data_IF_366331268490
#
_entry.id   IF_366331268490
#
_cell.length_a   1.000
_cell.length_b   1.000
_cell.length_c   1.000
_cell.angle_alpha   90.00
_cell.angle_beta   90.00
_cell.angle_gamma   90.00
#
_symmetry.space_group_name_H-M   'P 1'
#
loop_
_entity.id
_entity.type
_entity.pdbx_description
1 polymer ?
#
# COMPACT_ATOMS: atom_id res chain seq x y z
N UNK A 1 -34.83 11.34 16.62
CA UNK A 1 -33.87 11.51 16.39
C UNK A 1 -33.25 11.46 15.57
N UNK A 2 -33.34 11.62 15.53
CA UNK A 2 -32.41 11.67 15.20
C UNK A 2 -31.94 12.24 14.74
N UNK A 3 -31.97 12.50 14.65
CA UNK A 3 -30.93 12.41 14.37
C UNK A 3 -30.00 12.60 13.81
N UNK A 4 -30.23 12.55 14.19
CA UNK A 4 -29.63 12.72 13.47
C UNK A 4 -28.82 12.66 13.01
N UNK A 5 -29.00 13.25 13.13
CA UNK A 5 -28.24 13.30 12.79
C UNK A 5 -28.03 13.41 13.13
N UNK A 6 -27.77 13.37 12.49
CA UNK A 6 -27.28 13.37 12.32
C UNK A 6 -26.43 13.64 12.04
N UNK A 7 -26.51 13.66 12.51
CA UNK A 7 -26.44 13.26 11.84
C UNK A 7 -25.38 13.75 11.10
N UNK A 8 -25.71 14.18 11.33
CA UNK A 8 -25.10 13.79 10.62
C UNK A 8 -24.59 14.53 10.53
N UNK A 9 -24.19 14.26 10.91
CA UNK A 9 -23.63 14.72 10.08
C UNK A 9 -23.34 15.37 9.75
N UNK A 10 -23.01 15.21 9.78
CA UNK A 10 -22.23 15.54 9.24
C UNK A 10 -22.19 16.14 8.69
N UNK A 11 -22.08 16.14 8.89
CA UNK A 11 -21.03 16.22 7.84
C UNK A 11 -20.97 16.88 7.52
N UNK A 12 -20.83 16.53 7.74
CA UNK A 12 -20.53 17.09 7.26
C UNK A 12 -20.11 17.15 6.60
N UNK A 13 -19.90 17.14 6.46
CA UNK A 13 -19.06 17.01 5.73
C UNK A 13 -18.89 16.99 5.54
N UNK A 14 -19.37 16.56 5.97
CA UNK A 14 -18.71 15.49 6.17
C UNK A 14 -17.66 15.46 5.81
N UNK A 15 -17.81 15.61 5.30
CA UNK A 15 -16.66 15.02 5.20
C UNK A 15 -15.65 14.33 5.78
N UNK A 16 -16.18 14.33 7.19
CA UNK A 16 -15.17 13.50 8.15
C UNK A 16 -15.20 12.23 7.92
N UNK A 17 -15.85 11.59 6.79
CA UNK A 17 -15.07 9.92 6.32
C UNK A 17 -13.77 9.80 6.51
N UNK A 18 -13.82 9.01 7.35
CA UNK A 18 -11.75 8.37 7.08
C UNK A 18 -11.45 7.98 6.03
N UNK A 19 -10.12 8.36 5.52
CA UNK A 19 -9.54 8.13 4.49
C UNK A 19 -9.24 6.31 4.56
N UNK A 20 -10.32 6.12 3.18
CA UNK A 20 -9.11 4.12 2.66
C UNK A 20 -8.07 4.47 2.35
N UNK A 21 -7.22 3.42 2.99
CA UNK A 21 -5.44 3.49 2.51
C UNK A 21 -5.66 2.31 2.06
N UNK A 22 -5.42 1.33 0.67
CA UNK A 22 -5.28 0.48 0.05
C UNK A 22 -4.13 0.18 -0.23
N UNK A 23 -2.82 -0.57 -0.04
CA UNK A 23 -2.17 -0.69 -0.38
C UNK A 23 -1.58 -2.21 -0.88
N UNK A 24 -1.40 -2.62 -2.34
CA UNK A 24 -0.98 -3.67 -3.34
C UNK A 24 -0.08 -3.72 -3.40
N UNK A 25 0.51 -5.09 -2.96
CA UNK A 25 2.07 -5.26 -3.63
C UNK A 25 2.11 -6.63 -4.67
N UNK A 26 3.28 -6.04 -5.77
CA UNK A 26 2.66 -7.18 -6.66
C UNK A 26 4.31 -7.57 -6.73
N UNK A 27 4.48 -9.09 -7.01
CA UNK A 27 5.89 -9.25 -7.39
C UNK A 27 5.53 -10.13 -8.93
N UNK A 28 6.96 -10.16 -9.73
CA UNK A 28 6.26 -10.93 -10.95
C UNK A 28 7.61 -12.18 -10.54
N UNK A 29 7.27 -13.31 -10.46
CA UNK A 29 8.31 -14.45 -11.06
C UNK A 29 8.75 -15.45 -9.82
N UNK A 30 8.43 -14.65 -8.68
CA UNK A 30 8.24 -15.47 -7.07
C UNK A 30 7.90 -14.43 -6.02
N UNK A 31 7.87 -15.23 -5.02
CA UNK A 31 7.19 -14.75 -3.70
C UNK A 31 7.59 -13.85 -3.14
N UNK A 32 7.05 -12.98 -2.10
CA UNK A 32 7.73 -12.37 -1.31
C UNK A 32 7.32 -12.13 0.50
N UNK A 33 7.73 -12.03 0.81
CA UNK A 33 7.49 -11.39 2.42
C UNK A 33 7.87 -10.28 2.85
N UNK A 34 7.65 -9.95 3.89
CA UNK A 34 8.01 -8.58 4.71
C UNK A 34 7.56 -8.58 6.27
N UNK A 35 7.13 -7.22 5.95
CA UNK A 35 6.30 -6.49 7.44
C UNK A 35 5.70 -5.07 6.73
N UNK A 36 4.53 -4.59 7.67
CA UNK A 36 4.38 -3.13 7.41
C UNK A 36 4.42 -3.45 8.85
N UNK A 37 4.29 -1.25 9.07
CA UNK A 37 3.80 -1.05 10.07
C UNK A 37 3.04 0.30 10.03
N UNK A 38 2.12 -0.01 10.68
CA UNK A 38 0.79 1.57 10.65
C UNK A 38 0.87 1.94 12.29
N UNK A 39 1.02 3.34 12.16
CA UNK A 39 1.00 3.96 12.93
C UNK A 39 1.88 3.05 14.45
N UNK A 40 3.07 2.69 14.51
CA UNK A 40 3.57 1.81 15.41
C UNK A 40 3.27 0.29 15.32
N UNK A 41 2.31 -0.11 15.00
CA UNK A 41 1.84 -1.33 14.96
C UNK A 41 1.95 -2.65 13.26
N UNK A 42 3.08 -3.31 14.12
CA UNK A 42 4.02 -3.94 12.84
C UNK A 42 3.35 -5.46 12.71
N UNK A 43 3.00 -5.60 11.46
CA UNK A 43 2.48 -6.68 10.85
C UNK A 43 3.30 -7.81 9.33
N UNK A 44 3.21 -8.85 9.76
CA UNK A 44 4.49 -9.82 9.20
C UNK A 44 3.69 -10.41 8.03
N UNK A 45 4.04 -10.33 6.90
CA UNK A 45 3.54 -10.59 5.55
C UNK A 45 4.35 -11.61 5.74
N UNK A 46 3.70 -13.15 4.87
CA UNK A 46 4.92 -14.51 5.03
C UNK A 46 4.62 -14.29 3.66
N UNK A 47 3.56 -14.33 2.79
CA UNK A 47 3.11 -14.52 0.92
C UNK A 47 2.16 -13.43 0.65
N UNK A 48 2.32 -13.77 -0.82
CA UNK A 48 1.18 -13.26 -1.35
C UNK A 48 0.33 -14.72 -1.94
N UNK A 49 -0.81 -13.64 -2.81
CA UNK A 49 -1.71 -14.63 -3.61
C UNK A 49 -0.90 -15.06 -5.03
N UNK A 50 -0.91 -16.08 -5.51
CA UNK A 50 -0.07 -16.28 -6.68
C UNK A 50 -1.24 -16.88 -7.73
N UNK A 51 -1.20 -16.14 -9.21
CA UNK A 51 -1.93 -16.25 -10.02
C UNK A 51 -0.67 -16.39 -11.19
N UNK A 52 -1.16 -17.09 -12.05
CA UNK A 52 0.03 -16.95 -13.31
C UNK A 52 1.43 -16.50 -13.32
N UNK A 53 2.02 -17.17 -11.98
CA UNK A 53 3.19 -16.36 -11.57
C UNK A 53 3.31 -15.12 -10.84
N UNK A 54 2.17 -14.15 -10.46
CA UNK A 54 2.29 -13.10 -10.37
C UNK A 54 1.78 -13.13 -8.78
N UNK A 55 2.62 -12.77 -8.01
CA UNK A 55 1.89 -12.91 -6.57
C UNK A 55 2.17 -11.68 -6.22
N UNK A 56 0.40 -11.47 -5.02
CA UNK A 56 0.03 -9.93 -4.94
C UNK A 56 -0.37 -10.22 -3.27
N UNK A 57 -0.39 -9.86 -2.40
CA UNK A 57 -1.03 -9.06 -1.54
C UNK A 57 -1.62 -7.73 -1.05
N UNK A 58 -3.12 -7.72 -0.57
CA UNK A 58 -3.42 -6.24 -0.68
C UNK A 58 -3.86 -6.38 1.06
N UNK A 59 -3.66 -4.90 1.61
CA UNK A 59 -3.78 -4.23 2.71
C UNK A 59 -4.84 -2.88 2.46
N UNK A 60 -5.70 -3.06 3.31
CA UNK A 60 -6.48 -1.82 3.97
C UNK A 60 -6.74 -1.29 5.29
N UNK A 61 -6.71 -0.08 5.38
CA UNK A 61 -6.63 0.37 6.39
C UNK A 61 -7.29 1.79 6.55
N UNK A 62 -7.79 2.19 7.91
CA UNK A 62 -8.79 3.45 7.74
C UNK A 62 -7.97 4.67 8.56
N UNK A 63 -8.24 5.57 7.94
CA UNK A 63 -8.01 6.77 9.27
C UNK A 63 -7.08 6.71 9.82
N UNK A 64 -5.33 6.39 8.88
CA UNK A 64 -3.99 5.90 9.79
C UNK A 64 -3.43 7.48 9.43
N UNK A 65 -2.14 7.47 10.33
CA UNK A 65 -0.87 9.01 9.97
C UNK A 65 0.01 8.36 9.01
N UNK A 66 0.77 7.09 9.61
CA UNK A 66 1.48 6.71 8.73
C UNK A 66 1.38 5.30 8.48
N UNK A 67 1.82 4.88 6.95
CA UNK A 67 2.28 3.38 6.85
C UNK A 67 3.79 2.95 6.32
N UNK A 68 4.17 2.08 7.06
CA UNK A 68 5.57 1.78 6.18
C UNK A 68 5.38 0.40 5.60
N UNK A 69 6.16 -0.18 4.32
CA UNK A 69 6.38 -1.47 4.04
C UNK A 69 7.61 -1.73 3.49
N UNK A 70 7.95 -3.02 4.38
CA UNK A 70 9.32 -3.10 3.52
C UNK A 70 9.33 -5.15 3.15
N UNK A 71 9.48 -4.96 1.51
CA UNK A 71 9.52 -6.36 1.53
C UNK A 71 10.59 -6.59 0.46
N UNK A 72 10.58 -7.79 0.85
CA UNK A 72 11.70 -8.80 -0.03
C UNK A 72 11.06 -9.76 -0.68
N UNK A 73 11.60 -10.02 -1.91
CA UNK A 73 11.34 -11.27 -2.35
C UNK A 73 12.08 -12.31 -2.87
N UNK A 74 11.64 -13.25 -2.97
CA UNK A 74 13.02 -14.64 -3.27
C UNK A 74 13.67 -14.59 -4.92
N UNK A 75 14.21 -15.40 -4.73
CA UNK A 75 15.28 -15.47 -5.77
C UNK A 75 14.73 -14.98 -7.16
N UNK A 76 14.12 -15.41 -7.57
CA UNK A 76 13.60 -15.16 -9.11
C UNK A 76 12.90 -14.41 -9.51
N UNK A 77 12.62 -13.12 -8.92
CA UNK A 77 11.62 -11.96 -9.02
C UNK A 77 12.14 -11.42 -10.29
N UNK A 78 10.99 -10.93 -10.99
CA UNK A 78 11.21 -9.84 -12.22
C UNK A 78 11.37 -8.60 -11.92
N UNK A 79 10.22 -8.15 -10.91
CA UNK A 79 9.71 -7.31 -10.63
C UNK A 79 9.23 -7.53 -9.61
N UNK A 80 9.15 -6.04 -8.79
CA UNK A 80 8.42 -5.84 -7.21
C UNK A 80 7.89 -4.40 -7.31
N UNK A 81 6.62 -3.95 -6.84
CA UNK A 81 5.98 -2.86 -6.88
C UNK A 81 4.96 -2.95 -5.42
N UNK A 82 4.82 -1.54 -5.20
CA UNK A 82 3.77 -1.42 -3.91
C UNK A 82 3.32 -0.19 -4.33
N UNK A 83 1.68 -0.03 -4.41
CA UNK A 83 1.05 0.90 -5.09
C UNK A 83 0.27 1.28 -3.65
N UNK A 84 -0.06 2.49 -3.73
CA UNK A 84 -0.59 3.16 -2.54
C UNK A 84 -1.94 3.68 -3.45
N UNK A 85 -2.93 3.29 -2.45
CA UNK A 85 -4.24 4.42 -2.96
C UNK A 85 -5.22 4.71 -2.05
N UNK A 86 -5.63 5.72 -2.43
CA UNK A 86 -6.26 6.42 -1.00
C UNK A 86 -7.96 6.74 -2.01
N UNK A 87 -8.50 6.23 -1.20
CA UNK A 87 -9.78 6.60 -1.34
C UNK A 87 -10.40 6.21 -3.28
N UNK A 88 -9.27 4.61 -3.48
CA UNK A 88 -9.32 4.54 -4.77
C UNK A 88 -8.85 4.78 -5.67
N UNK A 89 -7.77 6.23 -5.62
CA UNK A 89 -7.13 6.41 -6.33
C UNK A 89 -6.26 6.41 -6.01
N UNK A 90 -5.08 6.42 -6.96
CA UNK A 90 -3.47 6.00 -6.76
C UNK A 90 -2.80 7.43 -6.18
N UNK A 91 -2.06 7.14 -5.40
CA UNK A 91 -1.16 8.07 -5.05
C UNK A 91 -0.02 7.98 -4.38
N UNK A 92 0.54 6.88 -4.38
CA UNK A 92 2.14 6.54 -4.66
C UNK A 92 2.09 5.22 -4.83
N UNK A 93 3.73 5.04 -5.66
CA UNK A 93 4.12 3.88 -5.84
C UNK A 93 5.21 3.79 -6.26
N UNK A 94 5.93 2.51 -5.99
CA UNK A 94 7.43 2.53 -6.02
C UNK A 94 7.55 1.20 -6.58
N UNK A 95 8.57 0.80 -7.54
CA UNK A 95 8.64 -0.72 -8.50
C UNK A 95 10.02 -0.57 -8.64
N UNK A 96 10.34 -1.97 -8.68
CA UNK A 96 12.04 -2.06 -8.94
C UNK A 96 12.33 -3.30 -9.83
N UNK A 97 13.13 -3.63 -10.71
CA UNK A 97 13.46 -5.00 -11.61
C UNK A 97 14.29 -5.44 -11.53
N UNK A 98 14.21 -6.15 -11.83
CA UNK A 98 15.86 -7.31 -12.38
C UNK A 98 16.53 -7.04 -13.31
N UNK A 99 17.82 -6.92 -13.10
CA UNK A 99 18.78 -6.21 -14.11
C UNK A 99 19.13 -7.67 -14.37
N UNK A 100 18.90 -8.63 -13.98
CA UNK A 100 19.47 -10.66 -14.64
C UNK A 100 18.66 -11.51 -15.10
N UNK A 101 19.12 -12.03 -16.12
CA UNK A 101 18.18 -12.38 -16.70
C UNK A 101 17.85 -13.97 -16.16
N UNK A 102 16.57 -14.35 -15.41
CA UNK A 102 16.24 -15.37 -15.01
C UNK A 102 15.72 -14.49 -13.52
N UNK A 103 15.97 -13.77 -13.18
CA UNK A 103 15.38 -12.60 -12.03
C UNK A 103 16.35 -12.77 -10.89
N UNK A 104 16.14 -11.82 -9.87
CA UNK A 104 16.88 -11.59 -8.85
C UNK A 104 15.81 -11.66 -7.41
N UNK A 105 16.26 -11.62 -5.94
CA UNK A 105 16.27 -11.17 -5.61
C UNK A 105 16.08 -9.61 -5.33
N UNK A 106 14.63 -9.04 -4.94
CA UNK A 106 14.36 -7.65 -4.52
C UNK A 106 13.49 -7.26 -3.80
N UNK A 107 14.33 -5.79 -3.26
CA UNK A 107 14.17 -5.45 -1.68
C UNK A 107 13.51 -3.93 -2.70
N UNK A 108 12.41 -3.45 -1.47
CA UNK A 108 11.58 -2.55 -1.79
C UNK A 108 10.44 -1.86 -0.22
N UNK A 109 11.33 -0.61 -0.36
CA UNK A 109 10.91 0.35 1.40
C UNK A 109 9.82 0.88 0.55
N UNK A 110 9.02 1.38 1.12
CA UNK A 110 8.23 2.60 0.77
C UNK A 110 7.32 3.17 2.28
N UNK A 111 6.77 4.21 2.66
CA UNK A 111 6.33 4.58 3.35
C UNK A 111 5.59 5.88 2.28
N UNK A 112 4.17 5.95 3.10
CA UNK A 112 3.47 7.24 2.89
C UNK A 112 2.22 7.38 3.77
N UNK A 113 2.38 8.92 4.18
CA UNK A 113 1.58 9.42 5.18
C UNK A 113 0.45 10.14 4.05
N UNK A 114 -1.06 9.79 4.43
CA UNK A 114 -1.44 10.33 3.78
C UNK A 114 -1.54 12.07 3.82
N UNK A 115 -1.10 12.52 4.62
CA UNK A 115 -1.02 14.55 4.30
C UNK A 115 -0.09 14.67 3.85
N UNK A 116 1.01 13.93 3.16
CA UNK A 116 2.18 14.47 2.52
C UNK A 116 1.39 14.38 0.96
N UNK A 117 0.36 13.80 0.82
CA UNK A 117 -0.02 13.84 -0.70
C UNK A 117 -0.13 15.27 -1.12
N UNK A 118 -0.18 16.38 -0.78
CA UNK A 118 -0.31 17.28 -1.02
C UNK A 118 0.47 17.74 -1.87
N UNK A 119 1.84 17.62 -0.84
CA UNK A 119 3.29 18.53 -1.41
C UNK A 119 3.58 17.96 -2.75
N UNK A 120 3.44 16.25 -2.82
CA UNK A 120 3.31 15.47 -3.69
C UNK A 120 3.37 15.89 -5.33
N UNK A 121 2.04 16.43 -5.08
CA UNK A 121 0.93 17.09 -6.50
C UNK A 121 2.39 18.52 -7.08
N UNK A 122 2.52 19.17 -5.92
CA UNK A 122 3.40 20.24 -6.59
C UNK A 122 4.77 20.04 -7.58
N UNK A 123 5.22 18.56 -7.29
CA UNK A 123 6.44 18.34 -7.94
C UNK A 123 5.69 17.40 -9.85
N UNK A 124 4.21 17.08 -9.64
CA UNK A 124 4.36 16.33 -10.97
C UNK A 124 4.63 17.65 -12.01
#
# INVERSE_FOLDING_TARGET
MVIIAFAISFCMGCSDVADEVRVRIISNGSDFSGWYDVDGDITVITGGTVTSNVYSYEATFDDIEDVEFDIITQDNAYSLTIIVYKNDKKVKSSSTTSSIIGGETLHLNLTYSPGEESSDDDDS
#
